data_IF_171067256869
#
_entry.id   IF_171067256869
#
_cell.length_a   1.000
_cell.length_b   1.000
_cell.length_c   1.000
_cell.angle_alpha   90.00
_cell.angle_beta   90.00
_cell.angle_gamma   90.00
#
_symmetry.space_group_name_H-M   'P 1'
#
loop_
_entity.id
_entity.type
_entity.pdbx_description
1 polymer ?
#
# COMPACT_ATOMS: atom_id res chain seq x y z
N UNK A 1 30.53 -8.83 6.75
CA UNK A 1 29.47 -7.80 7.22
C UNK A 1 28.48 -7.69 5.88
N UNK A 2 27.30 -7.46 6.16
CA UNK A 2 26.30 -7.46 5.13
C UNK A 2 24.65 -7.59 6.22
N UNK A 3 24.64 -7.14 7.59
CA UNK A 3 23.46 -7.13 7.86
C UNK A 3 22.86 -5.90 8.19
N UNK A 4 23.56 -4.90 8.27
CA UNK A 4 23.22 -3.59 8.77
C UNK A 4 22.55 -2.72 7.61
N UNK A 5 22.63 -3.23 6.30
CA UNK A 5 21.43 -2.14 5.71
C UNK A 5 20.16 -2.06 5.78
N UNK A 6 19.15 -2.93 5.87
CA UNK A 6 18.30 -3.52 5.77
C UNK A 6 17.42 -2.53 7.31
N UNK A 7 17.96 -2.36 8.39
CA UNK A 7 18.01 -1.63 9.72
C UNK A 7 18.01 -0.33 9.59
N UNK A 8 18.55 0.29 8.43
CA UNK A 8 18.88 1.38 8.25
C UNK A 8 17.36 2.15 6.96
N UNK A 9 17.10 0.85 6.36
CA UNK A 9 16.17 1.38 5.43
C UNK A 9 14.11 1.37 6.39
N UNK A 10 14.80 0.62 6.97
CA UNK A 10 13.12 1.05 8.51
C UNK A 10 13.56 2.41 9.45
N UNK A 11 14.77 2.36 9.68
CA UNK A 11 15.04 3.50 10.39
C UNK A 11 14.76 5.24 9.66
N UNK A 12 15.00 5.30 8.12
CA UNK A 12 14.57 6.08 7.29
C UNK A 12 13.19 6.64 7.05
N UNK A 13 12.65 5.46 7.26
CA UNK A 13 11.11 5.29 7.47
C UNK A 13 10.49 6.07 8.79
N UNK A 14 11.50 5.77 9.63
CA UNK A 14 11.10 6.43 10.89
C UNK A 14 11.28 7.82 11.50
N UNK A 15 12.60 7.99 10.42
CA UNK A 15 12.52 9.64 10.50
C UNK A 15 11.89 10.73 9.69
N UNK A 16 11.20 9.94 9.10
CA UNK A 16 9.94 10.54 8.06
C UNK A 16 8.32 10.60 9.11
N UNK A 17 8.25 9.68 9.69
CA UNK A 17 7.20 9.86 10.67
C UNK A 17 6.99 10.28 11.79
N UNK A 18 8.29 10.52 12.31
CA UNK A 18 8.97 10.98 13.87
C UNK A 18 8.67 12.56 14.03
N UNK A 19 8.78 13.29 13.06
CA UNK A 19 8.71 14.61 12.61
C UNK A 19 7.43 15.41 12.70
N UNK A 20 6.44 14.89 12.83
CA UNK A 20 5.00 15.30 13.29
C UNK A 20 4.51 15.00 14.24
N UNK A 21 4.69 14.50 15.08
CA UNK A 21 3.80 14.40 16.65
C UNK A 21 5.39 13.69 18.02
N UNK A 22 5.96 15.21 18.44
CA UNK A 22 6.74 15.34 19.08
C UNK A 22 6.33 15.96 20.34
N UNK A 23 5.08 15.86 20.88
CA UNK A 23 4.19 17.08 21.98
C UNK A 23 3.12 16.71 22.46
N UNK A 24 3.09 15.31 23.01
CA UNK A 24 1.86 14.89 23.65
C UNK A 24 2.25 13.87 24.50
N UNK A 25 3.80 13.36 25.07
CA UNK A 25 3.61 12.54 25.56
C UNK A 25 3.81 12.55 27.46
N UNK A 26 3.16 13.31 28.51
CA UNK A 26 2.95 13.09 29.68
C UNK A 26 1.60 12.86 30.12
N UNK A 27 1.22 11.67 30.45
CA UNK A 27 0.97 11.24 31.69
C UNK A 27 -0.01 10.11 32.07
N UNK A 28 0.58 8.79 32.48
CA UNK A 28 0.02 8.55 33.24
C UNK A 28 -0.95 7.71 33.57
N UNK A 29 -0.06 6.58 33.78
CA UNK A 29 -1.16 5.22 34.42
C UNK A 29 -2.57 4.81 33.29
N UNK A 30 -2.44 3.89 32.47
CA UNK A 30 -3.43 3.23 32.49
C UNK A 30 -2.75 1.81 31.69
N UNK A 31 -2.19 0.70 31.85
CA UNK A 31 -1.85 -0.57 31.17
C UNK A 31 -2.92 -1.20 30.86
N UNK A 32 -4.27 -0.09 29.94
CA UNK A 32 -4.87 -1.45 29.08
C UNK A 32 -4.70 -2.18 28.06
N UNK A 33 -5.24 -3.17 27.97
CA UNK A 33 -4.80 -4.42 26.75
C UNK A 33 -4.47 -3.64 25.51
N UNK A 34 -3.05 -4.10 25.76
CA UNK A 34 -2.53 -3.32 24.73
C UNK A 34 -2.83 -3.48 23.21
N UNK A 35 -3.02 -3.15 22.10
CA UNK A 35 -3.23 -3.34 20.57
C UNK A 35 -2.75 -4.47 20.06
N UNK A 36 -3.42 -5.90 19.59
CA UNK A 36 -2.96 -7.02 19.87
C UNK A 36 -3.68 -7.72 18.36
N UNK A 37 -3.54 -9.08 18.44
CA UNK A 37 -3.84 -9.83 17.56
C UNK A 37 -5.17 -9.42 16.73
N UNK A 38 -6.15 -9.62 17.90
CA UNK A 38 -7.49 -9.61 18.03
C UNK A 38 -8.34 -7.86 17.68
N UNK A 39 -7.36 -7.17 17.77
CA UNK A 39 -7.44 -5.46 17.70
C UNK A 39 -7.40 -5.46 16.25
N UNK A 40 -6.41 -5.89 15.38
CA UNK A 40 -6.02 -6.08 14.40
C UNK A 40 -7.09 -6.59 13.44
N UNK A 41 -7.39 -7.66 13.67
CA UNK A 41 -8.34 -8.53 13.19
C UNK A 41 -9.55 -7.46 13.25
N UNK A 42 -10.00 -7.25 14.11
CA UNK A 42 -11.24 -6.73 14.32
C UNK A 42 -11.35 -5.59 13.18
N UNK A 43 -9.82 -4.60 13.55
CA UNK A 43 -9.92 -3.28 12.21
C UNK A 43 -10.54 -3.51 10.97
N UNK A 44 -9.51 -5.10 10.31
CA UNK A 44 -9.72 -5.29 9.46
C UNK A 44 -10.76 -6.45 9.15
N UNK A 45 -11.74 -6.78 9.79
CA UNK A 45 -12.98 -7.01 9.60
C UNK A 45 -14.02 -6.08 9.36
N UNK A 46 -13.70 -4.71 10.19
CA UNK A 46 -14.43 -3.83 10.11
C UNK A 46 -14.95 -3.00 8.51
N UNK A 47 -13.11 -3.00 8.21
CA UNK A 47 -12.81 -2.65 6.93
C UNK A 47 -13.58 -3.51 5.75
N UNK A 48 -13.67 -4.83 5.97
CA UNK A 48 -14.37 -5.96 4.77
C UNK A 48 -15.94 -5.66 5.02
N UNK A 49 -16.27 -5.44 6.27
CA UNK A 49 -17.87 -5.29 6.13
C UNK A 49 -18.02 -3.85 5.83
N UNK A 50 -17.38 -2.49 5.69
CA UNK A 50 -17.96 -2.17 5.30
C UNK A 50 -17.57 -1.39 3.86
N UNK A 51 -16.63 -2.11 3.23
CA UNK A 51 -16.59 -2.32 1.77
C UNK A 51 -17.50 -3.20 1.32
N UNK A 52 -18.41 -3.98 1.81
CA UNK A 52 -18.88 -5.27 1.73
C UNK A 52 -20.84 -4.28 1.23
N UNK A 53 -21.01 -3.67 2.28
CA UNK A 53 -22.05 -2.45 2.78
C UNK A 53 -21.97 -1.56 1.42
N UNK A 54 -21.04 -0.70 1.25
CA UNK A 54 -20.93 -0.27 0.38
C UNK A 54 -20.77 -0.49 -1.38
N UNK A 55 -20.19 -1.30 -1.60
CA UNK A 55 -20.41 -2.37 -3.19
C UNK A 55 -21.78 -2.53 -3.10
N UNK A 56 -22.61 -3.32 -2.50
CA UNK A 56 -24.04 -3.41 -2.07
C UNK A 56 -24.87 -1.92 -2.48
N UNK A 57 -24.57 -1.09 -2.06
CA UNK A 57 -25.20 0.34 -2.36
C UNK A 57 -24.96 1.07 -3.66
N UNK A 58 -23.66 0.69 -3.81
CA UNK A 58 -23.37 1.10 -5.25
C UNK A 58 -23.73 0.31 -6.66
N UNK A 59 -23.87 -1.10 -6.49
CA UNK A 59 -24.70 -1.94 -6.97
C UNK A 59 -26.38 -1.80 -6.92
N UNK A 60 -26.88 -0.92 -5.84
CA UNK A 60 -28.64 -0.78 -6.16
C UNK A 60 -28.55 0.24 -6.13
N UNK A 61 -27.12 1.35 -6.66
CA UNK A 61 -27.62 2.52 -7.35
C UNK A 61 -28.10 3.94 -6.14
N UNK A 62 -27.95 3.41 -5.05
CA UNK A 62 -28.13 4.28 -3.81
C UNK A 62 -27.32 5.47 -3.99
N UNK A 63 -26.06 5.41 -4.40
CA UNK A 63 -25.36 6.77 -4.67
C UNK A 63 -25.53 7.58 -5.71
N UNK A 64 -25.87 8.71 -4.97
CA UNK A 64 -26.18 10.19 -6.34
C UNK A 64 -25.41 10.67 -7.35
N UNK A 65 -24.04 10.86 -6.24
CA UNK A 65 -22.52 11.20 -6.86
C UNK A 65 -21.61 10.83 -6.55
N UNK A 66 -20.19 10.82 -7.03
CA UNK A 66 -18.60 10.76 -6.83
C UNK A 66 -18.30 11.01 -4.97
N UNK A 67 -18.76 11.80 -4.78
CA UNK A 67 -18.12 12.76 -3.21
C UNK A 67 -19.34 11.42 -2.09
N UNK A 68 -20.41 11.03 -2.25
CA UNK A 68 -21.17 10.16 -1.56
C UNK A 68 -20.14 8.08 -2.06
N UNK A 69 -20.14 8.23 -2.81
CA UNK A 69 -19.44 6.99 -2.94
C UNK A 69 -17.99 7.02 -2.32
N UNK A 70 -17.44 8.08 -2.60
CA UNK A 70 -15.69 7.73 -2.19
C UNK A 70 -15.28 8.51 -0.39
N UNK A 71 -16.43 7.95 0.05
CA UNK A 71 -16.41 8.45 1.66
C UNK A 71 -15.63 6.80 2.37
N UNK A 72 -15.87 6.02 1.24
CA UNK A 72 -14.77 4.57 1.72
C UNK A 72 -13.75 4.58 1.90
N UNK A 73 -12.96 5.37 0.67
CA UNK A 73 -11.72 5.49 0.35
C UNK A 73 -11.34 6.77 1.36
N UNK A 74 -11.91 7.28 1.90
CA UNK A 74 -11.63 8.56 2.55
C UNK A 74 -11.67 8.32 4.26
N UNK A 75 -12.21 7.27 4.10
CA UNK A 75 -12.37 6.53 5.73
C UNK A 75 -11.42 5.95 6.04
N UNK A 76 -10.54 4.99 5.16
CA UNK A 76 -9.65 4.19 5.31
C UNK A 76 -8.10 4.40 4.34
N UNK A 77 -8.38 5.74 4.09
CA UNK A 77 -6.77 6.47 3.37
C UNK A 77 -5.78 6.36 4.26
N UNK A 78 -5.73 6.23 5.85
CA UNK A 78 -5.21 5.85 6.84
C UNK A 78 -4.77 5.35 6.95
N UNK A 79 -3.84 4.25 7.13
CA UNK A 79 -3.77 3.08 8.57
C UNK A 79 -3.37 3.87 9.54
N UNK A 80 -4.60 3.12 10.94
CA UNK A 80 -3.87 3.50 11.79
C UNK A 80 -2.40 3.01 12.71
N UNK A 81 -2.09 4.02 13.32
CA UNK A 81 -0.92 3.98 13.39
C UNK A 81 -0.22 2.59 14.90
N UNK A 82 -1.23 2.00 15.10
CA UNK A 82 -1.34 1.18 16.44
C UNK A 82 -1.67 -0.30 15.70
N UNK A 83 -2.19 -0.23 14.29
CA UNK A 83 -2.38 -1.19 13.30
C UNK A 83 -0.86 -1.34 12.76
N UNK A 84 -0.41 -0.49 12.47
CA UNK A 84 1.05 -0.64 11.73
C UNK A 84 2.01 -1.07 12.96
N UNK A 85 1.98 -0.39 13.95
CA UNK A 85 2.71 -0.95 14.66
C UNK A 85 2.55 -2.65 15.16
N UNK A 86 1.78 -3.20 15.36
CA UNK A 86 1.52 -4.26 15.81
C UNK A 86 1.32 -5.37 14.58
N UNK A 87 1.42 -4.44 13.19
CA UNK A 87 2.25 -5.52 11.78
C UNK A 87 3.71 -5.64 11.92
N UNK A 88 4.54 -4.17 12.46
CA UNK A 88 5.80 -4.40 12.48
C UNK A 88 6.24 -5.31 13.44
N UNK A 89 5.88 -5.10 14.62
CA UNK A 89 6.17 -5.90 15.67
C UNK A 89 5.46 -7.56 15.86
N UNK A 90 4.77 -7.89 15.02
CA UNK A 90 4.46 -8.89 14.61
C UNK A 90 5.81 -9.47 13.66
N UNK A 91 5.78 -9.55 12.55
CA UNK A 91 6.80 -9.20 11.86
C UNK A 91 8.43 -9.58 12.35
N UNK A 92 8.53 -8.78 13.25
CA UNK A 92 9.76 -8.83 14.00
C UNK A 92 9.73 -10.02 15.16
N UNK A 93 9.05 -10.14 15.36
CA UNK A 93 8.07 -11.30 16.62
C UNK A 93 8.86 -12.47 15.75
N UNK A 94 8.67 -12.90 14.01
CA UNK A 94 8.62 -13.76 13.38
C UNK A 94 9.82 -14.48 13.22
N UNK A 95 10.45 -13.45 12.74
CA UNK A 95 12.05 -13.11 12.60
C UNK A 95 13.07 -13.83 13.71
N UNK A 96 12.85 -13.29 15.05
CA UNK A 96 13.31 -13.31 16.06
C UNK A 96 12.78 -14.78 16.89
N UNK A 97 11.88 -15.54 16.08
CA UNK A 97 11.71 -16.12 16.73
C UNK A 97 11.81 -17.86 15.66
N UNK A 98 12.92 -17.38 14.51
CA UNK A 98 12.40 -18.17 13.72
C UNK A 98 13.19 -19.71 14.07
N UNK A 99 13.89 -19.69 15.41
CA UNK A 99 14.57 -21.59 15.72
C UNK A 99 13.96 -21.71 16.70
N UNK A 100 12.23 -20.73 16.84
CA UNK A 100 11.60 -21.46 17.95
C UNK A 100 9.93 -22.17 17.32
N UNK A 101 9.65 -23.44 16.82
CA UNK A 101 8.69 -24.30 15.89
C UNK A 101 7.60 -23.94 16.27
N UNK A 102 7.11 -23.77 17.92
CA UNK A 102 6.09 -24.05 18.38
C UNK A 102 5.47 -22.20 18.20
N UNK A 103 6.79 -21.29 18.69
CA UNK A 103 5.92 -19.96 18.60
C UNK A 103 6.03 -19.14 17.69
N UNK A 104 6.59 -19.85 16.76
CA UNK A 104 7.03 -19.16 15.34
C UNK A 104 5.67 -19.83 14.60
N UNK A 105 5.12 -20.83 14.76
CA UNK A 105 3.67 -21.95 13.85
C UNK A 105 2.86 -20.62 14.42
N UNK A 106 2.40 -20.40 15.86
CA UNK A 106 1.32 -19.15 16.49
C UNK A 106 1.62 -17.79 15.78
N UNK A 107 2.82 -17.40 15.62
CA UNK A 107 2.95 -16.00 15.03
C UNK A 107 2.27 -16.03 13.51
N UNK A 108 3.00 -17.01 12.75
CA UNK A 108 3.14 -17.21 11.53
C UNK A 108 1.50 -17.55 11.12
N UNK A 109 0.04 -17.76 11.62
CA UNK A 109 -0.87 -18.33 11.54
C UNK A 109 -1.04 -16.69 11.40
N UNK A 110 -1.09 -15.75 12.81
CA UNK A 110 -1.29 -14.36 12.68
C UNK A 110 -0.97 -13.41 11.51
N UNK A 111 0.68 -13.36 11.01
CA UNK A 111 0.62 -12.80 10.43
C UNK A 111 -0.06 -13.18 8.53
N UNK A 112 -0.03 -14.76 8.46
CA UNK A 112 -1.08 -15.30 7.28
C UNK A 112 -2.66 -14.79 6.97
N UNK A 113 -3.51 -14.68 8.27
CA UNK A 113 -4.78 -14.01 8.63
C UNK A 113 -4.99 -12.85 8.46
N UNK A 114 -3.61 -12.00 8.79
CA UNK A 114 -4.37 -10.47 8.45
C UNK A 114 -3.36 -10.02 7.26
N UNK A 115 -2.34 -10.89 6.40
CA UNK A 115 -1.83 -10.60 4.78
C UNK A 115 -3.17 -11.23 3.91
N UNK A 116 -3.89 -12.24 4.39
CA UNK A 116 -4.94 -12.48 3.59
C UNK A 116 -6.57 -11.74 3.60
N UNK A 117 -6.17 -11.10 4.68
CA UNK A 117 -7.39 -10.24 4.59
C UNK A 117 -7.37 -8.77 4.34
N UNK A 118 -5.60 -8.28 4.42
CA UNK A 118 -5.56 -6.95 3.35
C UNK A 118 -5.62 -7.21 2.18
N UNK A 119 -5.32 -8.36 1.83
CA UNK A 119 -5.28 -8.55 -0.13
C UNK A 119 -6.35 -8.51 -0.39
N UNK A 120 -7.05 -9.66 0.38
CA UNK A 120 -8.52 -9.49 0.24
C UNK A 120 -9.77 -8.22 -0.24
N UNK A 121 -9.32 -7.04 0.79
CA UNK A 121 -10.11 -5.67 0.82
C UNK A 121 -9.43 -4.71 -0.16
N UNK A 122 -7.58 -5.01 -0.41
CA UNK A 122 -7.19 -4.34 -1.56
C UNK A 122 -8.05 -4.70 -2.82
N UNK A 123 -7.61 -5.98 -3.11
CA UNK A 123 -8.66 -6.60 -4.50
C UNK A 123 -10.10 -5.79 -4.42
N UNK A 124 -10.78 -6.02 -3.32
CA UNK A 124 -12.11 -5.54 -3.58
C UNK A 124 -12.69 -3.96 -3.57
N UNK A 125 -11.42 -2.86 -3.05
CA UNK A 125 -11.15 -1.64 -3.11
C UNK A 125 -10.87 -0.82 -3.97
N UNK A 126 -9.89 -1.54 -4.87
CA UNK A 126 -9.44 -1.54 -6.60
C UNK A 126 -10.49 -1.86 -7.51
N UNK A 127 -11.45 -3.14 -7.39
CA UNK A 127 -12.71 -3.05 -8.31
C UNK A 127 -13.58 -2.15 -8.24
N UNK A 128 -13.51 -1.66 -6.81
CA UNK A 128 -15.00 -0.65 -6.51
C UNK A 128 -14.96 1.15 -6.93
N UNK A 129 -13.03 1.12 -7.08
CA UNK A 129 -12.57 2.51 -7.48
C UNK A 129 -12.37 2.50 -9.11
N UNK A 130 -12.64 1.48 -9.93
CA UNK A 130 -12.60 1.06 -11.02
C UNK A 130 -14.01 1.32 -11.19
N UNK A 131 -14.85 0.90 -10.69
CA UNK A 131 -16.73 0.85 -11.27
C UNK A 131 -17.09 2.14 -10.39
N UNK A 132 -16.59 2.82 -9.85
CA UNK A 132 -17.01 4.43 -9.34
C UNK A 132 -16.38 5.01 -9.96
N UNK A 133 -14.88 4.97 -10.73
CA UNK A 133 -14.37 5.93 -11.68
C UNK A 133 -15.56 5.43 -13.33
N UNK A 134 -15.86 4.45 -13.73
CA UNK A 134 -16.48 4.12 -14.94
C UNK A 134 -17.78 4.91 -14.54
N UNK A 135 -18.66 4.77 -13.61
CA UNK A 135 -20.13 5.59 -13.19
C UNK A 135 -19.82 7.24 -13.17
N UNK A 136 -19.01 7.63 -12.45
CA UNK A 136 -19.37 9.02 -12.17
C UNK A 136 -18.10 9.91 -12.55
N UNK A 137 -17.17 9.68 -13.45
CA UNK A 137 -16.16 10.76 -13.39
C UNK A 137 -15.68 10.28 -15.19
N UNK A 138 -16.24 11.43 -16.04
CA UNK A 138 -16.75 11.91 -17.26
C UNK A 138 -14.84 11.64 -17.87
N UNK A 139 -14.93 11.46 -19.27
CA UNK A 139 -13.49 11.38 -19.81
C UNK A 139 -12.72 12.96 -19.55
N UNK A 140 -13.70 13.56 -20.40
CA UNK A 140 -12.90 15.26 -20.32
C UNK A 140 -12.95 15.70 -18.81
N UNK A 141 -12.90 14.96 -17.39
CA UNK A 141 -12.68 15.34 -16.03
C UNK A 141 -11.07 15.21 -15.72
N UNK A 142 -10.15 14.26 -16.95
CA UNK A 142 -9.27 13.61 -16.48
C UNK A 142 -8.30 13.79 -17.96
N UNK A 143 -6.86 13.97 -17.57
CA UNK A 143 -6.02 13.51 -18.76
C UNK A 143 -5.04 12.08 -18.36
N UNK A 144 -4.97 11.21 -19.68
CA UNK A 144 -4.09 10.35 -19.74
C UNK A 144 -2.97 10.93 -20.26
N UNK A 145 -1.65 10.16 -19.51
CA UNK A 145 -0.33 10.83 -20.26
C UNK A 145 -0.54 9.39 -20.84
N UNK A 146 0.86 9.07 -21.89
CA UNK A 146 1.16 8.11 -22.38
C UNK A 146 2.09 7.62 -21.83
N UNK A 147 3.10 6.23 -21.74
CA UNK A 147 4.32 5.89 -21.20
C UNK A 147 5.21 6.37 -21.02
N UNK A 148 5.85 7.64 -22.53
CA UNK A 148 7.20 8.00 -22.25
C UNK A 148 6.55 9.79 -21.03
N UNK A 149 5.58 10.11 -21.45
CA UNK A 149 5.23 11.20 -20.35
C UNK A 149 5.30 10.90 -19.07
N UNK A 150 4.62 9.42 -18.50
CA UNK A 150 4.75 9.08 -17.39
C UNK A 150 5.67 8.80 -16.74
N UNK A 151 6.96 7.91 -17.62
CA UNK A 151 7.87 7.70 -17.30
C UNK A 151 8.82 9.17 -16.71
N UNK A 152 8.90 10.16 -17.72
CA UNK A 152 9.08 11.18 -17.26
C UNK A 152 9.24 11.99 -15.76
N UNK A 153 7.59 11.99 -15.18
CA UNK A 153 7.48 12.39 -14.14
C UNK A 153 7.69 11.57 -12.72
N UNK A 154 8.36 10.68 -13.45
CA UNK A 154 7.95 8.97 -12.34
C UNK A 154 9.61 8.98 -12.56
N UNK A 155 10.69 9.18 -12.80
CA UNK A 155 12.13 9.49 -13.03
C UNK A 155 12.83 10.87 -11.87
N UNK A 156 11.75 11.65 -12.60
CA UNK A 156 11.90 13.22 -11.35
C UNK A 156 11.61 12.73 -10.07
N UNK A 157 10.55 11.54 -9.74
CA UNK A 157 10.29 11.61 -8.65
C UNK A 157 10.94 10.76 -8.06
N UNK A 158 11.03 9.81 -8.16
CA UNK A 158 12.25 8.57 -8.06
C UNK A 158 13.88 8.69 -7.66
N UNK A 159 14.03 9.88 -8.59
CA UNK A 159 15.43 10.63 -8.08
C UNK A 159 15.65 10.74 -7.05
N UNK A 160 14.36 11.88 -6.45
CA UNK A 160 14.28 12.66 -5.28
C UNK A 160 13.98 11.66 -3.68
N UNK A 161 13.44 10.26 -4.54
CA UNK A 161 13.03 8.89 -3.75
C UNK A 161 13.73 7.61 -3.72
N UNK A 162 14.91 7.99 -4.33
CA UNK A 162 15.66 6.60 -4.90
C UNK A 162 15.93 5.60 -4.15
N UNK A 163 16.56 6.26 -2.67
CA UNK A 163 16.74 5.54 -1.07
C UNK A 163 15.73 5.01 -0.61
N UNK A 164 14.32 5.19 -1.04
CA UNK A 164 13.50 4.74 -0.31
C UNK A 164 12.92 3.28 -1.26
N UNK A 165 12.49 3.68 -2.79
CA UNK A 165 12.44 2.92 -3.39
C UNK A 165 13.30 1.30 -3.74
N UNK A 166 14.36 1.96 -3.77
CA UNK A 166 15.77 1.02 -4.07
C UNK A 166 16.18 1.22 -5.62
N UNK A 167 15.74 2.52 -6.18
CA UNK A 167 15.99 2.81 -7.40
C UNK A 167 17.37 3.65 -7.80
N UNK A 168 18.66 2.63 -7.94
CA UNK A 168 19.43 2.88 -8.22
C UNK A 168 19.80 4.14 -9.49
N UNK A 169 19.58 3.42 -10.45
CA UNK A 169 19.06 4.26 -11.69
C UNK A 169 18.08 4.95 -12.50
N UNK A 170 17.30 5.75 -11.59
CA UNK A 170 15.56 5.58 -12.31
C UNK A 170 16.05 6.12 -14.21
N UNK A 171 16.90 6.47 -14.63
CA UNK A 171 16.81 7.03 -16.19
C UNK A 171 16.58 5.52 -16.55
N UNK A 172 17.49 4.43 -16.52
CA UNK A 172 17.21 3.12 -17.59
C UNK A 172 16.17 2.50 -17.60
N UNK A 173 14.96 3.38 -16.18
CA UNK A 173 13.55 2.18 -15.94
C UNK A 173 12.72 2.16 -17.71
N UNK A 174 12.28 1.11 -17.52
CA UNK A 174 11.35 0.67 -18.44
C UNK A 174 9.95 0.30 -17.93
N UNK A 175 8.96 1.14 -18.52
CA UNK A 175 7.94 1.07 -17.75
C UNK A 175 6.66 1.10 -18.85
N UNK A 176 5.40 -0.10 -18.43
CA UNK A 176 4.07 -0.37 -19.54
C UNK A 176 3.04 0.02 -18.51
N UNK A 177 2.74 0.98 -19.01
CA UNK A 177 1.11 1.17 -18.54
C UNK A 177 0.22 -0.21 -18.57
N UNK A 178 0.11 -0.89 -17.60
CA UNK A 178 -1.35 -1.98 -18.08
C UNK A 178 -2.40 -1.33 -17.66
N UNK A 179 -2.57 -0.50 -16.49
CA UNK A 179 -4.08 0.27 -16.30
C UNK A 179 -4.01 1.68 -15.87
N UNK A 180 -5.27 2.62 -16.23
CA UNK A 180 -5.28 3.63 -15.70
C UNK A 180 -6.72 3.83 -15.33
N UNK A 181 -6.82 4.47 -13.71
CA UNK A 181 -8.18 4.42 -13.61
C UNK A 181 -8.52 5.75 -12.86
N UNK A 182 -8.93 6.80 -13.28
CA UNK A 182 -9.37 8.97 -12.94
C UNK A 182 -9.70 8.02 -11.52
N UNK A 183 -9.31 8.94 -10.53
CA UNK A 183 -10.10 9.32 -9.21
C UNK A 183 -10.29 11.04 -8.82
N UNK A 184 -11.13 11.08 -7.68
CA UNK A 184 -11.02 12.02 -7.49
C UNK A 184 -10.69 12.29 -6.22
N UNK A 185 -9.50 13.68 -5.71
CA UNK A 185 -8.67 13.72 -4.51
C UNK A 185 -10.06 14.87 -3.67
N UNK A 186 -9.11 14.28 -2.51
CA UNK A 186 -9.97 15.07 -1.23
C UNK A 186 -10.20 16.51 -1.58
N UNK A 187 -9.36 17.24 -2.30
CA UNK A 187 -9.25 18.27 -2.60
C UNK A 187 -10.31 18.92 -3.55
N UNK A 188 -10.96 17.44 -4.20
CA UNK A 188 -11.75 18.03 -5.16
C UNK A 188 -11.04 18.07 -6.33
N UNK A 189 -9.81 17.83 -6.99
CA UNK A 189 -9.29 17.80 -8.47
C UNK A 189 -9.33 16.36 -8.54
N UNK A 190 -8.94 16.03 -10.16
CA UNK A 190 -8.77 15.20 -10.73
C UNK A 190 -7.34 14.24 -11.10
N UNK A 191 -7.00 13.41 -10.76
CA UNK A 191 -6.66 12.50 -10.87
C UNK A 191 -6.24 11.06 -11.70
N UNK A 192 -5.11 10.39 -11.98
CA UNK A 192 -5.14 9.01 -12.89
C UNK A 192 -4.20 8.52 -11.40
N UNK A 193 -4.82 7.34 -11.67
CA UNK A 193 -4.04 6.01 -10.66
C UNK A 193 -3.46 4.74 -11.66
N UNK A 194 -2.02 5.53 -12.34
CA UNK A 194 -1.86 3.71 -13.23
C UNK A 194 -1.02 2.84 -12.62
N UNK A 195 -1.49 1.93 -12.81
CA UNK A 195 -0.65 0.45 -12.85
C UNK A 195 -0.02 0.46 -13.83
N UNK A 196 1.46 0.27 -13.27
CA UNK A 196 2.56 0.12 -13.70
C UNK A 196 3.24 -0.97 -14.01
N UNK A 197 3.72 -1.59 -15.01
CA UNK A 197 4.92 -2.97 -14.89
C UNK A 197 6.48 -1.83 -14.60
N UNK A 198 7.24 -2.00 -14.41
CA UNK A 198 8.67 -1.30 -13.73
C UNK A 198 9.38 -2.57 -14.64
N UNK A 199 10.43 -2.55 -14.98
CA UNK A 199 11.46 -3.84 -15.01
C UNK A 199 12.82 -2.47 -15.51
N UNK A 200 14.05 -3.60 -14.90
CA UNK A 200 15.60 -2.53 -15.42
C UNK A 200 15.69 -3.30 -16.78
N UNK A 201 16.16 -2.47 -17.53
CA UNK A 201 16.47 -2.45 -18.99
C UNK A 201 17.34 -3.79 -19.63
N UNK A 202 18.55 -3.65 -18.52
CA UNK A 202 19.67 -4.62 -18.61
C UNK A 202 19.06 -6.18 -18.23
N UNK A 203 18.13 -6.54 -18.09
CA UNK A 203 17.55 -8.21 -18.19
C UNK A 203 16.88 -8.17 -19.45
N UNK A 204 17.80 -8.76 -20.50
CA UNK A 204 17.04 -9.50 -21.54
C UNK A 204 16.11 -10.37 -21.74
N UNK A 205 16.26 -11.01 -20.66
CA UNK A 205 15.63 -12.56 -20.66
C UNK A 205 14.18 -12.69 -19.64
N UNK A 206 13.80 -11.85 -18.51
CA UNK A 206 13.02 -12.20 -17.45
C UNK A 206 11.80 -10.78 -17.88
N UNK A 207 10.59 -11.23 -18.21
CA UNK A 207 9.20 -10.59 -18.56
C UNK A 207 9.29 -10.94 -17.00
N UNK A 208 9.30 -12.30 -16.32
CA UNK A 208 9.24 -12.50 -14.68
C UNK A 208 10.01 -11.70 -13.50
N UNK A 209 10.52 -10.63 -13.93
CA UNK A 209 10.70 -9.63 -13.19
C UNK A 209 10.45 -8.19 -13.04
N UNK A 210 9.45 -7.68 -14.16
CA UNK A 210 8.52 -7.00 -13.87
C UNK A 210 7.90 -6.38 -12.69
N UNK A 211 8.10 -5.55 -11.85
CA UNK A 211 7.11 -5.37 -10.57
C UNK A 211 6.35 -4.49 -11.01
N UNK A 212 5.14 -4.55 -10.48
CA UNK A 212 3.49 -3.97 -10.74
C UNK A 212 3.44 -3.10 -9.49
N UNK A 213 3.31 -2.11 -9.89
CA UNK A 213 3.61 -0.50 -9.04
C UNK A 213 2.26 0.22 -9.11
N UNK A 214 1.52 0.61 -8.55
CA UNK A 214 0.09 1.52 -8.21
C UNK A 214 0.99 3.42 -8.63
N UNK A 215 0.13 4.16 -8.97
CA UNK A 215 1.44 5.37 -9.34
C UNK A 215 -0.24 6.09 -8.95
N UNK A 216 0.23 6.98 -8.11
CA UNK A 216 -0.91 8.04 -7.94
C UNK A 216 -1.06 9.60 -8.45
N UNK A 217 -1.05 10.21 -10.04
CA UNK A 217 -0.52 11.50 -10.40
C UNK A 217 -2.02 12.12 -10.50
N UNK A 218 -1.30 13.45 -10.14
CA UNK A 218 -2.16 14.65 -10.02
C UNK A 218 -1.78 15.98 -10.33
N UNK A 219 -2.17 16.85 -10.58
CA UNK A 219 -1.68 18.26 -10.44
C UNK A 219 -0.20 18.67 -11.28
N UNK A 220 0.14 17.18 -12.51
CA UNK A 220 1.36 17.32 -12.54
C UNK A 220 2.23 16.79 -11.81
N UNK A 221 2.20 15.90 -10.54
CA UNK A 221 3.15 15.31 -10.16
C UNK A 221 2.65 14.40 -9.58
N UNK A 222 3.42 13.24 -8.83
CA UNK A 222 3.26 11.68 -8.17
C UNK A 222 3.27 12.53 -6.80
N UNK A 223 1.09 11.79 -6.54
CA UNK A 223 1.16 12.15 -5.35
C UNK A 223 1.40 10.56 -4.22
N UNK A 224 1.21 9.44 -5.11
CA UNK A 224 2.06 8.07 -4.23
C UNK A 224 2.52 7.36 -5.45
N UNK A 225 3.22 6.57 -5.07
CA UNK A 225 3.85 5.53 -5.86
C UNK A 225 4.11 3.72 -4.44
N UNK A 226 3.01 3.35 -4.96
CA UNK A 226 3.37 2.07 -4.08
C UNK A 226 3.28 0.62 -4.90
N UNK A 227 4.00 -0.46 -4.45
CA UNK A 227 3.89 -1.87 -5.00
C UNK A 227 2.66 -2.45 -5.01
N UNK A 228 1.96 -3.15 -6.13
CA UNK A 228 0.91 -3.83 -5.83
C UNK A 228 0.85 -5.11 -5.05
N UNK A 229 1.85 -5.62 -5.44
CA UNK A 229 2.30 -7.21 -4.56
C UNK A 229 3.08 -7.25 -3.61
N UNK A 230 2.91 -8.24 -2.64
CA UNK A 230 3.70 -8.10 -1.39
C UNK A 230 4.85 -7.62 -1.26
N UNK A 231 5.38 -6.43 -0.57
CA UNK A 231 6.44 -5.74 -0.83
C UNK A 231 7.83 -6.94 -0.25
N UNK A 232 8.73 -6.16 -0.66
CA UNK A 232 9.34 -7.44 -0.49
C UNK A 232 10.53 -7.91 1.35
N UNK A 233 9.35 -6.95 1.90
CA UNK A 233 9.64 -7.53 3.89
C UNK A 233 8.48 -8.68 4.39
N UNK A 234 7.54 -8.38 3.21
CA UNK A 234 5.83 -9.38 3.66
C UNK A 234 6.26 -10.62 3.17
N UNK A 235 7.08 -10.83 1.60
CA UNK A 235 7.61 -12.10 0.96
C UNK A 235 8.61 -12.86 1.96
N UNK A 236 9.48 -11.60 2.76
CA UNK A 236 10.79 -12.48 3.93
C UNK A 236 10.28 -12.92 4.67
N UNK A 237 8.88 -12.73 5.25
CA UNK A 237 8.44 -13.02 6.56
C UNK A 237 7.83 -14.15 6.02
N UNK A 238 6.57 -14.01 4.92
CA UNK A 238 6.48 -15.57 4.43
C UNK A 238 6.95 -16.65 4.32
N UNK A 239 8.19 -16.13 3.62
CA UNK A 239 9.45 -17.22 3.59
C UNK A 239 9.79 -17.95 4.62
N UNK A 240 9.87 -16.95 6.34
CA UNK A 240 10.59 -17.31 7.42
C UNK A 240 9.05 -18.59 7.55
N UNK A 241 8.17 -18.38 7.49
CA UNK A 241 6.77 -18.98 7.85
C UNK A 241 6.67 -20.18 6.80
N UNK A 242 7.21 -21.04 6.39
CA UNK A 242 7.47 -22.00 5.29
C UNK A 242 6.34 -21.89 4.67
N UNK A 243 6.12 -20.44 3.85
CA UNK A 243 4.76 -19.93 2.98
C UNK A 243 5.67 -19.77 1.46
N UNK A 244 5.67 -20.37 0.53
CA UNK A 244 6.15 -20.12 -0.91
C UNK A 244 4.74 -20.04 -1.69
N UNK A 245 4.76 -18.66 -1.85
CA UNK A 245 4.10 -18.49 -3.45
C UNK A 245 3.39 -20.03 -3.86
#
# INVERSE_FOLDING_TARGET
>A
MKRSLLLLQLLALLVAVCHWQAAEAASGETRGAGYGFDSAKAYLEARSRDMTDFQSRFDNDVFQNLDAANVINLKYKTTPPEYVLYRLDLAKAIEGNAKKPEKLDALCRQFVAIDAAEKDYAAKIAAYNENLAEKFIPRDQYQLMDEDALREVLVAYLAGNSMIYGFNNPESLRMRIDKAVPYKTEDGDFGVMYFVRIGDRDSADDADRDRLYQVAYVNGDIASFDPVADDAADLAVLKVCGKTQ
#
